data_IF_026883312487
#
_entry.id   IF_026883312487
#
_cell.length_a   1.000
_cell.length_b   1.000
_cell.length_c   1.000
_cell.angle_alpha   90.00
_cell.angle_beta   90.00
_cell.angle_gamma   90.00
#
_symmetry.space_group_name_H-M   'P 1'
#
loop_
_entity.id
_entity.type
_entity.pdbx_description
1 polymer ?
#
# COMPACT_ATOMS: atom_id res chain seq x y z
N UNK A 1 -16.60 1.66 -8.96
CA UNK A 1 -14.79 0.66 -8.80
C UNK A 1 -14.87 1.13 -7.03
N UNK A 2 -14.17 0.19 -6.68
CA UNK A 2 -13.04 0.44 -5.29
C UNK A 2 -11.60 0.98 -5.63
N UNK A 3 -10.87 1.27 -4.95
CA UNK A 3 -9.98 2.40 -5.20
C UNK A 3 -8.91 1.20 -4.60
N UNK A 4 -8.13 0.57 -5.12
CA UNK A 4 -7.05 -0.43 -5.07
C UNK A 4 -5.61 0.26 -5.08
N UNK A 5 -4.81 1.40 -5.40
CA UNK A 5 -3.40 1.81 -4.90
C UNK A 5 -3.79 3.84 -4.90
N UNK A 6 -3.09 4.23 -4.48
CA UNK A 6 -3.13 5.36 -4.33
C UNK A 6 -2.18 5.99 -4.77
N UNK A 7 -2.02 6.51 -5.93
CA UNK A 7 -1.12 7.23 -6.93
C UNK A 7 -0.99 8.75 -6.35
N UNK A 8 0.88 8.65 -6.69
CA UNK A 8 1.39 10.05 -6.20
C UNK A 8 2.42 10.40 -6.96
N UNK A 9 3.04 11.76 -6.73
CA UNK A 9 4.06 11.75 -7.90
C UNK A 9 5.70 11.34 -7.38
N UNK A 10 5.14 10.76 -6.11
CA UNK A 10 6.07 9.98 -5.74
C UNK A 10 6.79 8.42 -6.00
N UNK A 11 5.18 7.80 -6.33
CA UNK A 11 5.14 6.20 -6.70
C UNK A 11 4.70 6.13 -8.25
N UNK A 12 4.67 7.38 -9.05
CA UNK A 12 4.46 7.36 -10.30
C UNK A 12 3.55 6.69 -10.50
N UNK A 13 3.36 6.04 -12.48
CA UNK A 13 3.10 5.52 -12.72
C UNK A 13 2.57 4.13 -12.71
N UNK A 14 1.16 3.46 -12.66
CA UNK A 14 0.89 1.92 -12.46
C UNK A 14 2.04 1.16 -13.83
N UNK A 15 2.79 0.56 -13.38
CA UNK A 15 3.44 -0.30 -14.92
C UNK A 15 2.76 -1.30 -14.90
N UNK A 16 2.25 -2.27 -13.89
CA UNK A 16 1.66 -3.74 -13.76
C UNK A 16 1.20 -4.57 -12.08
N UNK A 17 0.21 -5.07 -12.30
CA UNK A 17 -0.41 -5.52 -11.74
C UNK A 17 -0.21 -7.44 -11.98
N UNK A 18 -0.32 -8.20 -11.07
CA UNK A 18 0.72 -9.37 -11.12
C UNK A 18 -0.25 -10.15 -10.37
N UNK A 19 -1.45 -11.12 -10.07
CA UNK A 19 -1.43 -11.99 -9.56
C UNK A 19 0.01 -12.69 -8.58
N UNK A 20 0.21 -13.01 -7.61
CA UNK A 20 1.30 -13.98 -6.82
C UNK A 20 1.03 -14.78 -5.76
N UNK A 21 1.57 -15.61 -5.14
CA UNK A 21 1.62 -16.57 -4.26
C UNK A 21 2.95 -16.40 -3.58
N UNK A 22 3.01 -16.54 -2.35
CA UNK A 22 4.33 -16.80 -1.32
C UNK A 22 5.10 -17.73 -1.87
N UNK A 23 5.03 -18.41 -2.93
CA UNK A 23 6.14 -19.58 -3.42
C UNK A 23 6.52 -19.28 -4.52
N UNK A 24 6.12 -17.93 -4.98
CA UNK A 24 6.05 -17.25 -6.43
C UNK A 24 7.94 -16.15 -5.61
N UNK A 25 8.95 -16.15 -6.93
CA UNK A 25 9.80 -14.92 -7.34
C UNK A 25 9.07 -13.58 -8.02
N UNK A 26 9.39 -12.64 -7.28
CA UNK A 26 9.04 -11.14 -8.74
C UNK A 26 10.79 -11.18 -9.01
N UNK A 27 10.77 -10.74 -10.70
CA UNK A 27 11.81 -10.47 -11.22
C UNK A 27 11.11 -9.45 -11.72
N UNK A 28 12.63 -7.98 -11.25
CA UNK A 28 12.07 -6.95 -11.55
C UNK A 28 13.53 -6.80 -12.71
N UNK A 29 13.19 -6.01 -14.14
CA UNK A 29 14.40 -5.85 -14.89
C UNK A 29 14.40 -3.87 -15.12
N UNK A 30 15.40 -3.62 -14.61
CA UNK A 30 15.65 -2.02 -15.27
C UNK A 30 16.13 -1.88 -16.99
N UNK A 31 16.10 -0.51 -17.10
CA UNK A 31 16.72 -0.54 -19.02
C UNK A 31 17.95 -0.25 -18.29
N UNK A 32 18.41 -0.14 -17.37
CA UNK A 32 20.68 -0.43 -17.54
C UNK A 32 20.80 -1.84 -17.30
N UNK A 33 19.83 -2.76 -17.10
CA UNK A 33 20.05 -4.46 -18.15
C UNK A 33 20.13 -5.00 -16.24
N UNK A 34 20.40 -4.21 -14.57
CA UNK A 34 19.91 -5.58 -14.00
C UNK A 34 18.78 -5.83 -13.69
N UNK A 35 19.33 -7.09 -13.07
CA UNK A 35 18.09 -7.91 -12.70
C UNK A 35 18.41 -7.78 -11.55
N UNK A 36 16.67 -8.06 -10.79
CA UNK A 36 16.08 -8.08 -9.20
C UNK A 36 15.63 -9.48 -9.50
N UNK A 37 15.56 -10.04 -8.46
CA UNK A 37 14.83 -11.36 -7.70
C UNK A 37 14.37 -11.13 -6.88
N UNK A 38 13.00 -11.50 -5.97
CA UNK A 38 12.62 -11.13 -4.75
C UNK A 38 11.95 -11.87 -4.31
N UNK A 39 11.94 -12.52 -3.13
CA UNK A 39 10.94 -13.24 -2.81
C UNK A 39 9.61 -13.25 -2.37
N UNK A 40 8.31 -13.69 -2.85
CA UNK A 40 7.26 -12.87 -2.88
C UNK A 40 6.85 -12.51 -1.00
N UNK A 41 6.86 -14.17 -0.24
CA UNK A 41 6.88 -14.23 1.17
C UNK A 41 7.81 -13.19 1.74
N UNK A 42 8.74 -12.99 0.77
CA UNK A 42 9.96 -11.52 1.93
C UNK A 42 8.90 -10.21 1.84
N UNK A 43 8.10 -9.67 1.51
CA UNK A 43 7.46 -8.55 0.86
C UNK A 43 6.30 -8.57 1.60
N UNK A 44 6.50 -7.37 2.66
CA UNK A 44 5.13 -6.87 3.45
C UNK A 44 3.51 -6.60 2.45
N UNK A 45 2.94 -7.61 3.83
CA UNK A 45 1.64 -7.49 3.05
C UNK A 45 0.57 -6.15 3.83
N UNK A 46 -0.15 -5.73 2.78
CA UNK A 46 -0.82 -4.32 2.59
C UNK A 46 -2.22 -4.07 2.34
N UNK A 47 -3.11 -3.66 3.14
CA UNK A 47 -4.28 -3.29 2.63
C UNK A 47 -4.51 -2.64 1.12
N UNK A 48 -5.80 -2.66 0.44
CA UNK A 48 -5.96 -1.51 -0.71
C UNK A 48 -6.07 -0.43 -0.55
N UNK A 49 -5.68 0.54 -1.57
CA UNK A 49 -5.65 1.85 -1.03
C UNK A 49 -4.26 2.42 -0.55
N UNK A 50 -3.58 2.10 -0.18
CA UNK A 50 -2.09 2.19 0.47
C UNK A 50 -1.04 2.79 -0.73
N UNK A 51 0.08 3.16 -0.41
CA UNK A 51 0.82 3.42 -1.48
C UNK A 51 1.92 2.25 -1.85
N UNK A 52 2.10 1.45 -0.46
CA UNK A 52 2.52 0.12 -0.84
C UNK A 52 4.21 0.37 -0.36
N UNK A 53 5.01 -0.58 -0.46
CA UNK A 53 6.34 -0.53 -0.02
C UNK A 53 7.22 -0.43 -1.22
N UNK A 54 8.76 -0.22 -1.25
CA UNK A 54 9.45 0.32 -1.80
C UNK A 54 10.34 -0.68 -2.23
N UNK A 55 10.60 -1.43 -2.94
CA UNK A 55 11.77 -3.05 -3.22
C UNK A 55 12.58 -2.33 -3.19
N UNK A 56 13.18 -1.40 -4.46
CA UNK A 56 14.14 -1.23 -4.97
C UNK A 56 14.64 0.18 -5.18
N UNK A 57 15.61 0.41 -4.76
CA UNK A 57 16.41 1.73 -4.99
C UNK A 57 16.89 2.10 -6.38
N UNK A 58 16.29 2.90 -7.51
CA UNK A 58 16.66 3.62 -8.52
C UNK A 58 17.93 4.19 -8.37
N UNK A 59 18.88 4.13 -9.12
CA UNK A 59 19.63 5.07 -9.80
C UNK A 59 19.04 6.26 -10.83
N UNK A 60 19.73 7.49 -10.83
CA UNK A 60 19.58 8.37 -11.27
C UNK A 60 19.33 8.24 -13.27
N UNK A 61 18.61 8.67 -13.51
CA UNK A 61 18.17 8.37 -15.15
C UNK A 61 17.76 6.58 -15.28
N UNK A 62 17.46 5.84 -14.06
CA UNK A 62 17.00 4.45 -14.57
C UNK A 62 15.20 4.15 -14.48
N UNK A 63 14.93 3.32 -15.30
CA UNK A 63 13.50 3.00 -15.30
C UNK A 63 13.18 1.82 -15.38
N UNK A 64 12.26 1.19 -14.50
CA UNK A 64 11.40 0.07 -15.20
C UNK A 64 11.86 -0.50 -16.68
N UNK A 65 12.13 -1.84 -16.96
CA UNK A 65 11.80 -1.99 -17.84
C UNK A 65 10.32 -2.93 -18.14
N UNK A 66 10.64 -4.04 -17.10
CA UNK A 66 9.77 -4.97 -17.28
C UNK A 66 9.82 -5.95 -15.74
N UNK A 67 8.56 -6.41 -15.56
CA UNK A 67 8.11 -7.03 -14.42
C UNK A 67 8.29 -8.44 -14.70
N UNK A 68 8.45 -9.26 -14.24
CA UNK A 68 7.82 -10.96 -14.33
C UNK A 68 7.64 -11.83 -13.24
N UNK A 69 6.76 -12.67 -13.13
CA UNK A 69 6.77 -13.24 -12.13
C UNK A 69 7.34 -15.01 -12.36
N UNK A 70 7.73 -15.41 -11.32
CA UNK A 70 9.22 -16.56 -11.28
C UNK A 70 7.98 -17.81 -10.58
N UNK A 71 7.72 -18.75 -11.18
CA UNK A 71 7.65 -20.01 -9.89
C UNK A 71 8.42 -20.64 -9.88
N UNK A 72 8.36 -21.53 -9.02
CA UNK A 72 9.38 -22.56 -8.60
C UNK A 72 9.67 -23.61 -9.23
N UNK A 73 8.37 -23.51 -10.55
CA UNK A 73 8.74 -24.84 -11.68
C UNK A 73 9.54 -24.39 -12.95
N UNK A 74 9.61 -22.89 -13.18
CA UNK A 74 10.13 -22.25 -14.31
C UNK A 74 12.17 -22.44 -13.50
N UNK A 75 11.96 -22.77 -11.96
CA UNK A 75 13.83 -23.03 -12.17
C UNK A 75 14.12 -24.65 -12.30
N UNK A 76 13.28 -25.40 -12.92
CA UNK A 76 13.54 -26.87 -13.19
C UNK A 76 13.87 -26.88 -14.94
N UNK A 77 15.17 -27.40 -14.97
CA UNK A 77 15.40 -28.01 -16.26
C UNK A 77 15.05 -27.31 -17.47
N UNK A 78 15.67 -26.77 -18.29
CA UNK A 78 15.97 -26.55 -19.94
C UNK A 78 15.88 -27.81 -20.56
N UNK A 79 14.75 -28.61 -21.17
CA UNK A 79 14.32 -29.36 -21.94
C UNK A 79 15.01 -29.19 -23.75
N UNK A 80 16.20 -29.31 -23.47
CA UNK A 80 17.16 -28.90 -25.32
C UNK A 80 16.57 -30.37 -26.11
N UNK A 81 15.98 -30.15 -26.94
CA UNK A 81 16.07 -30.70 -28.37
C UNK A 81 17.30 -31.02 -28.96
N UNK A 82 17.90 -32.33 -29.36
CA UNK A 82 19.02 -32.10 -30.10
C UNK A 82 18.11 -32.59 -31.13
N UNK A 83 18.78 -31.45 -32.31
CA UNK A 83 18.41 -32.16 -34.19
C UNK A 83 19.84 -32.74 -34.66
N UNK A 84 19.49 -33.29 -35.60
CA UNK A 84 20.53 -34.06 -36.36
C UNK A 84 20.73 -33.13 -37.44
N UNK A 85 21.74 -33.47 -38.70
CA UNK A 85 21.93 -32.11 -39.59
C UNK A 85 20.96 -32.51 -40.96
N UNK A 86 19.84 -33.12 -40.36
CA UNK A 86 18.78 -32.73 -41.64
C UNK A 86 17.26 -31.95 -41.21
N UNK A 87 18.15 -31.99 -39.31
CA UNK A 87 16.69 -31.03 -38.72
C UNK A 87 15.84 -31.99 -37.69
N UNK A 88 15.99 -33.06 -37.83
CA UNK A 88 14.98 -34.26 -37.51
C UNK A 88 15.65 -34.26 -35.51
N UNK A 89 14.27 -34.32 -35.10
CA UNK A 89 14.68 -34.49 -33.43
C UNK A 89 15.31 -36.18 -33.23
N UNK A 90 16.53 -36.08 -32.70
CA UNK A 90 17.49 -37.34 -32.40
C UNK A 90 17.40 -37.50 -30.70
N UNK A 91 17.31 -36.64 -29.80
CA UNK A 91 16.69 -36.90 -28.36
C UNK A 91 16.78 -35.36 -27.81
N UNK A 92 15.83 -35.82 -26.16
CA UNK A 92 15.76 -34.33 -25.57
C UNK A 92 16.88 -34.79 -24.18
N UNK A 93 17.39 -33.65 -24.14
CA UNK A 93 18.56 -34.05 -22.95
C UNK A 93 18.05 -33.08 -21.49
N UNK A 94 17.69 -33.15 -20.81
CA UNK A 94 17.20 -31.98 -19.53
C UNK A 94 18.68 -31.44 -19.20
N UNK A 95 18.97 -30.27 -19.27
CA UNK A 95 20.22 -29.84 -18.70
C UNK A 95 19.82 -29.43 -17.27
N UNK A 96 20.41 -29.41 -15.95
CA UNK A 96 20.52 -29.07 -14.62
C UNK A 96 21.05 -27.90 -14.66
N UNK A 97 21.20 -26.60 -14.55
CA UNK A 97 21.81 -25.38 -14.22
C UNK A 97 21.38 -25.42 -13.00
N UNK A 98 23.14 -25.99 -12.36
CA UNK A 98 23.61 -25.65 -11.23
C UNK A 98 23.88 -23.92 -11.10
N UNK A 99 23.24 -23.13 -10.14
CA UNK A 99 23.23 -21.91 -9.91
C UNK A 99 24.44 -21.27 -8.84
N UNK A 100 25.44 -22.19 -9.00
CA UNK A 100 26.27 -21.73 -7.98
C UNK A 100 27.34 -20.61 -8.37
N UNK A 101 26.86 -19.26 -8.47
CA UNK A 101 27.72 -18.10 -8.31
C UNK A 101 26.70 -16.91 -8.45
N UNK A 102 25.52 -16.79 -7.37
CA UNK A 102 25.20 -15.24 -6.84
C UNK A 102 25.43 -14.66 -5.82
N UNK A 103 26.31 -13.25 -6.01
CA UNK A 103 26.71 -12.71 -5.02
C UNK A 103 25.37 -11.97 -4.09
N UNK A 104 25.00 -12.45 -3.01
CA UNK A 104 23.76 -12.15 -2.02
C UNK A 104 24.39 -10.37 -1.88
N UNK A 105 23.82 -9.44 -2.52
CA UNK A 105 23.89 -7.89 -2.04
C UNK A 105 22.73 -7.98 -0.89
N UNK A 106 23.37 -7.78 0.01
CA UNK A 106 22.45 -7.94 1.68
C UNK A 106 21.50 -6.66 1.40
N UNK A 107 20.25 -6.80 1.40
CA UNK A 107 19.63 -5.09 1.64
C UNK A 107 19.41 -5.13 2.59
N UNK A 108 20.43 -4.23 3.75
CA UNK A 108 20.54 -3.91 5.03
C UNK A 108 19.40 -2.78 5.09
N UNK A 109 18.36 -2.90 5.41
CA UNK A 109 17.48 -1.76 6.03
C UNK A 109 17.52 -1.23 7.14
N UNK A 110 18.71 -0.29 6.99
CA UNK A 110 19.18 0.96 8.63
C UNK A 110 18.11 1.54 8.71
N UNK A 111 17.43 1.17 9.50
CA UNK A 111 16.02 2.33 10.06
C UNK A 111 16.64 3.00 11.50
N UNK A 112 17.52 4.08 11.49
CA UNK A 112 17.25 5.32 12.04
C UNK A 112 16.92 6.48 11.85
N UNK A 113 15.76 6.87 12.17
CA UNK A 113 15.68 8.23 13.10
C UNK A 113 14.09 8.09 13.78
N UNK A 114 14.41 8.42 15.44
CA UNK A 114 13.39 8.44 16.12
C UNK A 114 12.84 10.62 16.01
N UNK A 115 11.33 10.09 16.06
CA UNK A 115 10.66 11.46 16.77
C UNK A 115 9.29 11.34 16.97
N UNK A 116 9.07 11.27 18.33
CA UNK A 116 8.00 11.26 18.64
C UNK A 116 7.60 12.92 18.47
N UNK A 117 6.34 13.43 18.65
CA UNK A 117 5.81 14.50 19.31
C UNK A 117 5.21 14.00 20.60
N UNK A 118 5.17 14.59 21.39
CA UNK A 118 4.59 14.86 22.79
C UNK A 118 3.28 15.34 22.91
N UNK A 119 2.28 15.19 23.83
CA UNK A 119 1.35 15.67 24.56
C UNK A 119 0.88 17.14 24.95
N UNK A 120 0.23 17.40 23.71
CA UNK A 120 -0.29 19.02 24.34
C UNK A 120 -1.61 19.27 24.63
N UNK A 121 -2.27 19.47 25.36
CA UNK A 121 -3.36 19.56 26.08
C UNK A 121 -4.40 20.24 25.61
N UNK A 122 -5.86 20.55 25.11
CA UNK A 122 -6.76 20.51 24.79
C UNK A 122 -7.79 21.20 25.57
N UNK A 123 -6.92 22.56 26.18
CA UNK A 123 -7.86 23.85 26.85
C UNK A 123 -8.91 24.17 25.65
N UNK A 124 -10.08 24.32 26.15
CA UNK A 124 -11.47 25.06 25.87
C UNK A 124 -11.46 26.07 24.69
N UNK A 125 -12.34 26.16 23.84
CA UNK A 125 -12.87 27.04 23.21
C UNK A 125 -14.47 27.06 22.62
N UNK A 126 -15.32 27.60 23.85
CA UNK A 126 -16.20 28.01 23.59
C UNK A 126 -16.86 28.89 22.38
N UNK A 127 -17.88 28.26 21.81
CA UNK A 127 -18.81 29.63 20.80
C UNK A 127 -19.72 29.33 20.49
N UNK A 128 -21.32 29.31 20.89
CA UNK A 128 -22.69 29.42 20.63
C UNK A 128 -22.90 29.31 19.17
N UNK A 129 -23.96 28.33 19.16
CA UNK A 129 -25.42 28.36 18.95
C UNK A 129 -26.79 28.39 19.21
N UNK A 130 -27.05 29.31 19.48
CA UNK A 130 -28.22 30.38 19.61
C UNK A 130 -29.12 29.74 18.64
N UNK A 131 -30.17 28.93 19.26
CA UNK A 131 -31.26 28.63 19.03
C UNK A 131 -32.71 29.71 19.37
N UNK A 132 -33.86 29.82 18.14
CA UNK A 132 -34.74 30.87 19.00
C UNK A 132 -36.05 30.10 18.04
N UNK A 133 -37.15 29.09 18.56
CA UNK A 133 -37.82 29.60 18.81
C UNK A 133 -39.13 28.50 19.92
N UNK A 134 -40.23 29.46 20.07
CA UNK A 134 -41.45 28.87 20.35
C UNK A 134 -42.49 30.51 20.88
N UNK A 135 -43.43 31.22 20.35
CA UNK A 135 -44.43 31.96 21.09
C UNK A 135 -45.54 31.52 21.70
N UNK A 136 -46.01 32.27 22.50
CA UNK A 136 -47.02 31.66 22.99
C UNK A 136 -47.23 33.23 23.91
N UNK A 137 -47.81 34.28 23.78
CA UNK A 137 -49.66 34.46 23.07
C UNK A 137 -50.30 34.92 24.50
N UNK A 138 -50.54 36.34 24.10
CA UNK A 138 -51.96 36.92 24.52
C UNK A 138 -51.86 37.66 26.28
N UNK A 139 -52.09 39.13 26.02
CA UNK A 139 -51.92 40.12 27.04
C UNK A 139 -54.04 39.70 27.42
N UNK A 140 -54.45 40.49 28.65
CA UNK A 140 -55.87 41.05 29.27
C UNK A 140 -56.64 40.04 29.68
N UNK A 141 -57.55 40.17 30.57
CA UNK A 141 -57.55 41.48 31.34
C UNK A 141 -58.54 41.05 32.34
N UNK A 142 -58.56 42.32 33.42
CA UNK A 142 -60.07 42.16 34.63
C UNK A 142 -59.44 41.58 35.67
N UNK A 143 -59.73 42.78 37.16
CA UNK A 143 -60.33 43.15 38.15
C UNK A 143 -61.02 41.90 39.13
N UNK A 144 -60.41 41.39 40.56
CA UNK A 144 -61.17 42.00 41.38
C UNK A 144 -60.73 42.35 42.44
N UNK A 145 -61.18 43.21 43.66
CA UNK A 145 -61.01 43.73 44.57
C UNK A 145 -60.69 43.02 45.96
N UNK A 146 -59.73 43.87 46.80
CA UNK A 146 -59.43 43.13 48.10
C UNK A 146 -60.93 43.01 49.16
N UNK A 147 -60.42 42.29 50.50
CA UNK A 147 -59.61 43.06 51.18
C UNK A 147 -59.39 41.87 52.24
N UNK A 148 -58.05 42.30 53.45
CA UNK A 148 -57.32 41.82 54.26
C UNK A 148 -58.26 41.66 55.61
N UNK A 149 -58.13 40.54 56.53
CA UNK A 149 -57.44 41.27 57.57
C UNK A 149 -56.70 40.21 58.27
N UNK A 150 -55.39 40.75 59.00
CA UNK A 150 -54.37 40.08 60.12
C UNK A 150 -55.11 39.17 61.07
N UNK A 151 -54.61 38.70 61.97
CA UNK A 151 -53.63 38.73 62.83
C UNK A 151 -53.37 37.01 63.82
N UNK A 152 -52.26 37.35 64.83
CA UNK A 152 -51.80 36.18 65.63
C UNK A 152 -50.47 35.44 65.50
#
# INVERSE_FOLDING_TARGET
GVKTLNVTEKTGNLISIKDVTDSDDLMIINKSGLTIRIAVASLRVMGRATQGVRLINLKEDDEIAAVAKVTAEDEEAIEVEILDENGDPIGTESLEIDEETSESTDIQSTDENEEAPESTDNQSTEEDEDTPESTDNQSDDEDEEAPKPTDS
#
